data_IF_732353255540
#
_entry.id   IF_732353255540
#
_cell.length_a   1.000
_cell.length_b   1.000
_cell.length_c   1.000
_cell.angle_alpha   90.00
_cell.angle_beta   90.00
_cell.angle_gamma   90.00
#
_symmetry.space_group_name_H-M   'P 1'
#
loop_
_entity.id
_entity.type
_entity.pdbx_description
1 polymer ?
#
# COMPACT_ATOMS: atom_id res chain seq x y z
N UNK A 1 -16.02 5.25 -4.25
CA UNK A 1 -15.92 6.59 -4.26
C UNK A 1 -17.53 7.00 -3.55
N UNK A 2 -17.08 7.95 -2.68
CA UNK A 2 -18.09 8.74 -2.19
C UNK A 2 -19.41 9.03 -3.02
N UNK A 3 -19.03 9.74 -4.06
CA UNK A 3 -19.83 10.26 -5.11
C UNK A 3 -20.74 9.55 -6.06
N UNK A 4 -20.30 8.26 -6.31
CA UNK A 4 -21.17 7.05 -7.07
C UNK A 4 -22.26 6.70 -6.31
N UNK A 5 -23.02 7.19 -7.04
CA UNK A 5 -25.00 6.89 -6.81
C UNK A 5 -25.21 5.38 -6.63
N UNK A 6 -23.93 4.63 -7.75
CA UNK A 6 -24.82 3.07 -7.23
C UNK A 6 -24.25 2.59 -5.95
N UNK A 7 -23.45 2.81 -5.34
CA UNK A 7 -22.72 2.02 -4.02
C UNK A 7 -22.82 3.30 -2.99
N UNK A 8 -23.59 4.42 -2.84
CA UNK A 8 -24.19 5.74 -1.70
C UNK A 8 -24.58 4.41 -0.72
N UNK A 9 -25.93 3.82 -1.07
CA UNK A 9 -26.15 2.99 -0.19
C UNK A 9 -25.79 1.82 1.08
N UNK A 10 -24.01 1.75 0.09
CA UNK A 10 -23.99 0.55 1.19
C UNK A 10 -22.64 0.67 1.82
N UNK A 11 -22.70 2.69 1.67
CA UNK A 11 -20.94 3.03 2.58
C UNK A 11 -21.53 2.78 3.90
N UNK A 12 -21.00 2.50 5.05
CA UNK A 12 -20.82 2.05 6.46
C UNK A 12 -21.55 0.92 6.64
N UNK A 13 -21.95 0.00 5.62
CA UNK A 13 -22.12 -1.39 5.54
C UNK A 13 -21.02 -2.20 5.18
N UNK A 14 -21.16 -3.47 5.67
CA UNK A 14 -20.17 -4.85 5.21
C UNK A 14 -20.33 -5.42 4.43
N UNK A 15 -19.31 -6.37 3.97
CA UNK A 15 -19.30 -7.08 2.98
C UNK A 15 -17.98 -8.52 4.11
N UNK A 16 -18.95 -9.61 3.56
CA UNK A 16 -17.72 -10.73 3.92
C UNK A 16 -17.09 -11.41 2.51
N UNK A 17 -15.72 -10.98 3.30
CA UNK A 17 -14.87 -11.54 2.22
C UNK A 17 -14.78 -13.16 2.71
N UNK A 18 -14.37 -13.85 1.20
CA UNK A 18 -14.62 -15.09 1.04
C UNK A 18 -13.72 -15.80 1.62
N UNK A 19 -13.38 -17.17 1.51
CA UNK A 19 -12.21 -17.98 2.20
C UNK A 19 -11.94 -18.00 3.55
N UNK A 20 -11.64 -16.93 4.25
CA UNK A 20 -11.69 -16.44 5.80
C UNK A 20 -13.15 -15.88 6.27
N UNK A 21 -13.72 -15.35 5.98
CA UNK A 21 -15.53 -14.81 6.30
C UNK A 21 -15.08 -13.89 7.17
N UNK A 22 -14.17 -13.27 6.73
CA UNK A 22 -14.01 -11.87 7.34
C UNK A 22 -14.90 -10.36 7.32
N UNK A 23 -15.98 -10.55 8.31
CA UNK A 23 -15.86 -9.00 7.99
C UNK A 23 -15.57 -7.43 7.85
N UNK A 24 -15.41 -7.13 6.42
CA UNK A 24 -15.09 -5.86 5.91
C UNK A 24 -16.26 -4.56 5.67
N UNK A 25 -15.33 -3.45 6.16
CA UNK A 25 -16.28 -2.69 6.11
C UNK A 25 -16.72 -1.72 4.66
N UNK A 26 -17.51 -1.15 4.00
CA UNK A 26 -17.67 -0.86 3.17
C UNK A 26 -17.24 0.62 3.03
N UNK A 27 -16.20 1.64 3.03
CA UNK A 27 -16.13 3.03 3.26
C UNK A 27 -16.13 3.75 2.15
N UNK A 28 -16.38 5.04 1.83
CA UNK A 28 -16.32 6.30 1.06
C UNK A 28 -14.58 6.93 0.84
N UNK A 29 -14.04 6.82 -0.22
CA UNK A 29 -12.43 7.59 0.05
C UNK A 29 -12.67 8.11 -1.63
N UNK A 30 -12.17 9.14 -1.78
CA UNK A 30 -11.93 9.21 -3.70
C UNK A 30 -10.94 8.87 -3.89
N UNK A 31 -10.16 8.12 -3.61
CA UNK A 31 -9.39 6.97 -4.29
C UNK A 31 -10.02 6.32 -4.90
N UNK A 32 -10.96 5.65 -4.45
CA UNK A 32 -11.66 4.97 -5.70
C UNK A 32 -11.93 5.43 -7.10
N UNK A 33 -11.70 5.52 -8.19
CA UNK A 33 -11.79 5.94 -9.78
C UNK A 33 -14.25 4.97 -10.15
N UNK A 34 -14.90 5.83 -9.86
CA UNK A 34 -16.00 5.37 -10.97
C UNK A 34 -16.17 4.55 -12.00
N UNK A 35 -15.37 5.35 -12.90
CA UNK A 35 -15.40 4.81 -14.42
C UNK A 35 -14.13 3.50 -14.61
N UNK A 36 -13.67 3.22 -13.36
CA UNK A 36 -12.48 2.02 -13.70
C UNK A 36 -13.11 0.64 -12.97
N UNK A 37 -13.16 -0.20 -13.97
CA UNK A 37 -14.18 -1.45 -13.24
C UNK A 37 -15.17 -1.39 -12.80
N UNK A 38 -15.67 -1.91 -11.31
CA UNK A 38 -16.79 -2.02 -11.15
C UNK A 38 -16.98 -0.58 -10.14
N UNK A 39 -16.00 0.46 -10.27
CA UNK A 39 -15.74 1.49 -9.19
C UNK A 39 -15.87 1.77 -7.73
N UNK A 40 -15.85 -0.09 -7.41
CA UNK A 40 -15.07 -0.30 -5.76
C UNK A 40 -14.01 -0.84 -6.16
N UNK A 41 -13.21 -1.20 -4.61
CA UNK A 41 -11.68 -1.13 -5.18
C UNK A 41 -11.20 -1.48 -4.20
N UNK A 42 -10.47 -3.40 -3.81
CA UNK A 42 -10.49 -3.76 -2.58
C UNK A 42 -9.26 -2.50 -2.04
N UNK A 43 -9.15 -2.76 -0.70
CA UNK A 43 -8.41 -2.07 0.73
C UNK A 43 -7.09 -2.61 0.49
N UNK A 44 -6.01 -3.05 1.30
CA UNK A 44 -5.11 -3.99 1.77
C UNK A 44 -3.84 -3.21 2.01
N UNK A 45 -4.14 -2.16 3.24
CA UNK A 45 -3.20 -1.03 3.73
C UNK A 45 -1.63 -1.63 3.87
N UNK A 46 -1.66 -3.03 4.16
CA UNK A 46 -0.22 -3.82 4.62
C UNK A 46 0.70 -3.91 3.16
N UNK A 47 -0.13 -3.82 2.20
CA UNK A 47 0.39 -4.48 0.95
C UNK A 47 0.58 -3.66 -0.44
N UNK A 48 0.14 -2.43 -0.18
CA UNK A 48 0.02 -0.95 -0.86
C UNK A 48 0.03 -0.09 -0.84
N UNK A 49 1.13 0.91 -1.41
CA UNK A 49 1.11 2.00 -0.39
C UNK A 49 -0.18 3.36 -0.79
N UNK A 50 -0.93 2.89 -2.02
CA UNK A 50 -1.90 3.68 -2.29
C UNK A 50 -3.07 3.40 -0.99
N UNK A 51 -3.36 2.13 -1.03
CA UNK A 51 -4.76 1.48 0.02
C UNK A 51 -3.81 1.32 1.37
N UNK A 52 -2.69 2.20 1.86
CA UNK A 52 -1.83 2.20 3.39
C UNK A 52 -2.73 3.81 3.51
N UNK A 53 -2.51 4.86 2.68
CA UNK A 53 -3.09 5.91 2.67
C UNK A 53 -4.10 6.05 2.66
N UNK A 54 -5.17 5.49 2.06
CA UNK A 54 -6.51 5.00 2.81
C UNK A 54 -6.76 4.38 3.86
N UNK A 55 -5.98 3.23 4.40
CA UNK A 55 -6.24 2.43 5.52
C UNK A 55 -5.92 3.51 6.71
N UNK A 56 -5.41 4.63 6.56
CA UNK A 56 -4.74 5.51 7.53
C UNK A 56 -5.88 6.39 7.62
N UNK A 57 -6.37 7.01 6.42
CA UNK A 57 -7.60 8.14 6.21
C UNK A 57 -9.12 7.27 7.23
N UNK A 58 -9.55 6.22 7.17
CA UNK A 58 -10.61 5.60 7.25
C UNK A 58 -9.80 4.66 8.81
N UNK A 59 -8.96 5.19 9.36
CA UNK A 59 -8.21 3.99 10.70
C UNK A 59 -8.81 2.50 10.36
N UNK A 60 -8.16 2.38 8.95
CA UNK A 60 -8.43 0.87 8.56
C UNK A 60 -7.43 0.10 9.55
N UNK A 61 -7.95 -1.52 9.78
CA UNK A 61 -6.82 -2.48 10.40
C UNK A 61 -5.33 -2.62 9.18
N UNK A 62 -4.28 -2.70 9.82
CA UNK A 62 -3.56 -3.43 8.36
C UNK A 62 -3.19 -5.24 9.01
N UNK A 63 -3.46 -5.69 7.95
CA UNK A 63 -2.88 -7.15 8.04
C UNK A 63 -1.52 -7.46 6.90
N UNK A 64 -0.81 -7.92 7.82
CA UNK A 64 0.21 -8.17 6.92
C UNK A 64 0.28 -10.08 6.86
N UNK A 65 0.20 -10.82 5.73
CA UNK A 65 0.12 -11.96 5.21
C UNK A 65 1.22 -12.47 4.77
N UNK A 66 2.66 -12.20 4.44
CA UNK A 66 3.23 -12.12 3.64
C UNK A 66 4.54 -11.88 4.77
N UNK A 67 5.64 -13.07 4.71
CA UNK A 67 7.00 -13.20 5.31
C UNK A 67 7.70 -12.16 4.32
N UNK A 68 8.96 -12.08 4.73
CA UNK A 68 10.14 -11.14 3.94
C UNK A 68 10.51 -11.97 2.69
N UNK A 69 10.49 -13.00 3.06
CA UNK A 69 10.98 -13.75 1.47
C UNK A 69 9.86 -13.80 0.42
N UNK A 70 8.88 -13.43 0.74
CA UNK A 70 7.54 -13.19 -0.11
C UNK A 70 6.60 -14.71 0.00
N UNK A 71 6.66 -15.27 0.73
CA UNK A 71 5.26 -16.45 1.30
C UNK A 71 4.51 -16.14 2.21
N UNK A 72 3.36 -16.50 1.57
CA UNK A 72 2.10 -16.56 3.05
C UNK A 72 2.39 -16.97 4.15
N UNK A 73 2.20 -16.22 5.25
CA UNK A 73 2.73 -16.88 6.80
C UNK A 73 1.38 -17.79 7.25
N UNK A 74 1.89 -18.80 7.99
CA UNK A 74 0.96 -19.04 8.84
C UNK A 74 0.05 -18.52 9.59
N UNK A 75 0.66 -17.76 10.39
CA UNK A 75 -0.91 -16.51 10.97
C UNK A 75 -0.47 -14.99 10.91
N UNK A 76 -1.52 -14.44 10.03
CA UNK A 76 -1.34 -13.28 9.57
C UNK A 76 -0.69 -12.04 10.93
N UNK A 77 -0.65 -11.15 10.74
CA UNK A 77 -0.05 -10.10 12.17
C UNK A 77 -1.17 -8.65 11.69
N UNK A 78 -2.04 -8.39 12.70
CA UNK A 78 -2.50 -7.27 12.49
C UNK A 78 -2.30 -6.19 13.21
N UNK A 79 -2.06 -4.79 12.57
CA UNK A 79 -1.90 -3.65 13.12
C UNK A 79 -2.99 -2.58 13.00
N UNK A 80 -2.69 -1.92 14.02
CA UNK A 80 -3.52 -0.32 14.34
C UNK A 80 -3.09 0.38 12.65
N UNK A 81 -3.70 1.58 12.14
CA UNK A 81 -2.89 2.86 11.86
C UNK A 81 -1.79 3.37 12.32
N UNK A 82 -1.58 3.45 14.07
CA UNK A 82 -0.38 3.78 14.17
C UNK A 82 0.95 2.52 14.71
N UNK A 83 1.10 1.59 13.70
CA UNK A 83 1.47 0.12 14.60
C UNK A 83 1.39 -0.28 15.29
N UNK A 84 0.58 -0.46 15.90
CA UNK A 84 0.75 -1.58 17.28
C UNK A 84 -0.15 -2.48 16.83
N UNK A 85 0.21 -3.69 17.44
CA UNK A 85 -0.55 -4.86 17.02
C UNK A 85 -1.76 -4.83 17.66
N UNK A 86 -3.11 -5.27 17.15
CA UNK A 86 -4.14 -5.52 17.10
C UNK A 86 -5.07 -6.84 16.71
N UNK A 87 -6.16 -7.20 17.70
CA UNK A 87 -6.81 -8.57 17.69
C UNK A 87 -7.99 -7.89 16.99
N UNK A 88 -8.54 -6.93 16.13
CA UNK A 88 -9.70 -6.64 15.96
C UNK A 88 -10.50 -7.58 14.54
N UNK A 89 -9.26 -8.54 13.98
CA UNK A 89 -9.53 -9.52 13.06
C UNK A 89 -8.38 -10.74 13.61
N UNK A 90 -8.54 -12.05 13.19
CA UNK A 90 -8.59 -13.11 13.28
C UNK A 90 -7.65 -13.23 12.45
N UNK A 91 -6.35 -13.60 13.32
CA UNK A 91 -4.71 -14.04 12.32
C UNK A 91 -4.60 -14.70 11.60
N UNK A 92 -5.60 -15.72 11.87
CA UNK A 92 -5.70 -17.35 10.86
C UNK A 92 -5.58 -17.18 9.04
N UNK A 93 -4.95 -17.94 8.72
CA UNK A 93 -4.53 -17.78 7.26
C UNK A 93 -5.63 -19.04 6.77
N UNK A 94 -5.74 -19.44 5.62
CA UNK A 94 -6.20 -20.93 5.57
C UNK A 94 -5.24 -21.89 5.59
N UNK A 95 -5.41 -23.15 5.72
CA UNK A 95 -3.94 -23.81 5.93
C UNK A 95 -3.44 -23.83 4.36
N UNK A 96 -4.50 -24.73 3.64
CA UNK A 96 -4.33 -24.59 1.94
C UNK A 96 -3.41 -23.50 1.57
N UNK A 97 -3.10 -22.46 2.31
CA UNK A 97 -2.64 -21.17 1.41
C UNK A 97 -1.09 -20.79 2.23
N UNK A 98 -1.11 -21.65 3.49
CA UNK A 98 0.32 -20.99 4.11
C UNK A 98 1.38 -21.68 3.41
N UNK A 99 2.31 -20.80 3.62
CA UNK A 99 3.83 -21.18 3.24
C UNK A 99 4.07 -20.95 1.67
N UNK A 100 2.86 -21.24 1.01
CA UNK A 100 3.08 -21.06 0.19
C UNK A 100 3.81 -19.22 -1.05
N UNK A 101 4.77 -19.66 -2.03
CA UNK A 101 5.13 -18.31 -2.35
C UNK A 101 3.89 -17.16 -3.38
N UNK A 102 4.17 -16.32 -3.28
CA UNK A 102 3.26 -15.17 -3.25
C UNK A 102 2.20 -15.22 -4.90
N UNK A 103 2.90 -15.52 -5.41
CA UNK A 103 2.60 -16.16 -6.84
C UNK A 103 1.82 -17.38 -7.33
N UNK A 104 2.51 -18.35 -6.27
CA UNK A 104 1.79 -19.52 -6.46
C UNK A 104 0.47 -19.47 -5.15
N UNK A 105 0.50 -18.77 -4.58
CA UNK A 105 -0.52 -18.85 -3.58
C UNK A 105 -1.39 -18.19 -4.17
N UNK A 106 -1.17 -16.59 -4.63
CA UNK A 106 -2.05 -16.08 -6.12
C UNK A 106 -3.05 -17.32 -7.14
N UNK A 107 -2.59 -17.78 -7.54
CA UNK A 107 -3.18 -18.88 -8.49
C UNK A 107 -3.86 -19.91 -7.85
N UNK A 108 -3.79 -20.22 -6.51
CA UNK A 108 -4.28 -21.29 -5.74
C UNK A 108 -5.47 -20.42 -5.40
N UNK A 109 -5.56 -19.18 -4.91
CA UNK A 109 -6.84 -18.35 -4.54
C UNK A 109 -7.69 -17.73 -5.55
N UNK A 110 -7.11 -17.77 -6.54
CA UNK A 110 -7.79 -17.85 -7.87
C UNK A 110 -8.62 -18.76 -8.36
N UNK A 111 -8.13 -20.10 -8.31
CA UNK A 111 -8.79 -21.42 -8.30
C UNK A 111 -10.17 -21.46 -7.29
N UNK A 112 -9.50 -21.02 -5.63
CA UNK A 112 -10.20 -21.62 -4.85
C UNK A 112 -12.16 -20.28 -4.95
N UNK A 113 -11.45 -19.27 -5.45
CA UNK A 113 -12.34 -18.43 -5.56
C UNK A 113 -13.62 -19.03 -6.32
N UNK A 114 -12.77 -19.25 -7.99
CA UNK A 114 -13.50 -20.21 -8.82
C UNK A 114 -14.43 -21.06 -8.49
N UNK A 115 -13.72 -21.92 -7.76
CA UNK A 115 -14.61 -23.46 -7.33
C UNK A 115 -16.08 -22.70 -6.63
N UNK A 116 -15.70 -21.96 -5.63
CA UNK A 116 -16.88 -21.63 -4.83
C UNK A 116 -17.63 -20.54 -5.96
N UNK A 117 -17.77 -20.40 -6.93
CA UNK A 117 -18.50 -20.05 -8.27
C UNK A 117 -18.44 -18.37 -8.05
N UNK A 118 -17.58 -17.82 -7.30
CA UNK A 118 -17.66 -16.08 -7.54
C UNK A 118 -16.76 -15.64 -7.93
N UNK A 119 -16.22 -16.01 -8.63
CA UNK A 119 -14.94 -15.50 -10.09
C UNK A 119 -16.17 -15.28 -11.15
N UNK A 120 -16.21 -13.83 -11.69
CA UNK A 120 -17.11 -13.10 -12.36
C UNK A 120 -16.18 -13.18 -13.70
N UNK A 121 -15.45 -12.61 -13.94
CA UNK A 121 -14.43 -12.95 -15.08
C UNK A 121 -12.96 -12.52 -14.77
N UNK A 122 -11.84 -12.96 -15.86
CA UNK A 122 -10.47 -12.57 -15.98
C UNK A 122 -10.14 -11.98 -17.10
N UNK A 123 -9.74 -10.98 -17.16
CA UNK A 123 -9.27 -10.23 -18.35
C UNK A 123 -8.06 -9.88 -18.37
N UNK A 124 -6.98 -10.10 -19.26
CA UNK A 124 -5.70 -9.38 -20.15
C UNK A 124 -5.80 -8.01 -19.34
N UNK A 125 -4.65 -7.59 -18.38
CA UNK A 125 -4.72 -6.00 -18.14
C UNK A 125 -3.38 -5.84 -17.73
N UNK A 126 -2.58 -4.38 -18.16
CA UNK A 126 -1.67 -4.15 -18.04
C UNK A 126 -1.09 -3.47 -16.96
N UNK A 127 0.00 -4.46 -16.06
CA UNK A 127 -0.10 -3.30 -14.91
C UNK A 127 1.31 -2.65 -14.88
N UNK A 128 1.75 -1.87 -14.17
CA UNK A 128 2.53 -0.58 -13.97
C UNK A 128 2.62 -1.55 -12.96
N UNK A 129 4.04 -2.32 -12.89
CA UNK A 129 4.84 -2.92 -11.51
C UNK A 129 6.32 -2.14 -11.22
N UNK A 130 6.61 -1.93 -9.92
CA UNK A 130 7.84 -1.81 -9.87
C UNK A 130 8.59 -2.84 -9.57
N UNK A 131 9.72 -2.50 -10.08
CA UNK A 131 11.02 -3.28 -10.14
C UNK A 131 12.39 -3.28 -9.62
N UNK A 132 13.09 -4.01 -8.87
CA UNK A 132 14.49 -3.51 -8.24
C UNK A 132 15.25 -3.24 -8.97
N UNK A 133 15.97 -2.36 -8.93
CA UNK A 133 16.97 -1.10 -9.87
C UNK A 133 17.74 -2.63 -10.09
N UNK A 134 18.31 -3.26 -8.87
CA UNK A 134 19.55 -3.81 -8.86
C UNK A 134 19.45 -5.58 -8.99
N UNK A 135 18.04 -5.63 -8.51
CA UNK A 135 17.54 -7.24 -8.82
C UNK A 135 16.94 -7.61 -9.67
N UNK A 136 16.15 -6.70 -10.03
CA UNK A 136 14.68 -6.74 -11.10
C UNK A 136 13.63 -7.69 -10.50
N UNK A 137 13.79 -8.05 -9.80
CA UNK A 137 12.51 -8.47 -8.94
C UNK A 137 11.57 -7.65 -8.41
N UNK A 138 10.50 -7.99 -8.80
CA UNK A 138 9.09 -7.66 -8.35
C UNK A 138 9.41 -6.31 -6.91
N UNK A 139 9.30 -5.43 -6.87
CA UNK A 139 9.18 -4.72 -5.11
C UNK A 139 7.60 -5.47 -4.28
N UNK A 140 7.77 -5.62 -3.72
CA UNK A 140 6.79 -6.06 -2.62
C UNK A 140 6.55 -5.04 -1.52
N UNK A 141 5.43 -4.18 -1.45
CA UNK A 141 5.51 -3.15 -0.49
C UNK A 141 4.94 -4.14 0.92
N UNK A 142 5.54 -3.56 1.72
CA UNK A 142 5.50 -4.24 3.29
C UNK A 142 5.45 -3.18 4.39
N UNK A 143 4.94 -3.59 5.52
CA UNK A 143 5.25 -2.58 6.87
C UNK A 143 6.50 -2.87 7.60
N UNK A 144 7.04 -2.13 7.77
CA UNK A 144 8.47 -2.54 8.65
C UNK A 144 9.22 -1.36 9.30
N UNK A 145 9.70 -1.96 10.76
CA UNK A 145 10.00 -0.59 11.34
C UNK A 145 11.53 -0.23 10.55
N UNK A 146 11.29 1.28 10.51
CA UNK A 146 12.72 1.66 9.41
C UNK A 146 13.01 3.22 10.59
N UNK A 147 13.97 3.76 10.06
CA UNK A 147 14.49 5.06 10.42
C UNK A 147 14.24 6.00 8.98
N UNK A 148 12.96 6.98 9.99
CA UNK A 148 12.88 7.95 9.18
C UNK A 148 13.06 9.56 9.62
N UNK A 149 13.66 10.15 8.29
CA UNK A 149 13.79 11.62 8.34
C UNK A 149 12.49 12.63 8.08
N UNK A 150 12.17 13.32 9.18
CA UNK A 150 11.34 14.78 8.30
C UNK A 150 11.64 15.44 7.50
N UNK A 151 11.42 15.04 6.65
CA UNK A 151 11.98 15.62 5.06
C UNK A 151 11.47 17.21 5.12
N UNK A 152 10.11 17.27 5.71
CA UNK A 152 9.41 18.67 5.62
C UNK A 152 10.41 19.83 6.29
N UNK A 153 10.99 19.65 7.59
CA UNK A 153 11.27 20.57 8.10
C UNK A 153 12.77 20.71 7.55
N UNK A 154 13.67 20.02 7.12
CA UNK A 154 14.73 19.64 5.90
C UNK A 154 14.40 20.85 4.90
N UNK A 155 13.71 20.49 4.13
CA UNK A 155 13.34 21.31 3.12
C UNK A 155 12.86 22.53 3.08
N UNK A 156 12.48 22.74 3.94
CA UNK A 156 11.99 24.57 4.50
C UNK A 156 13.25 25.25 4.05
N UNK A 157 14.44 25.43 4.68
CA UNK A 157 15.75 25.96 4.50
C UNK A 157 16.07 26.37 3.37
N UNK A 158 16.02 24.81 2.53
CA UNK A 158 16.73 25.16 1.34
C UNK A 158 15.74 25.62 0.04
N UNK A 159 14.41 25.48 0.16
CA UNK A 159 13.70 25.91 -0.48
C UNK A 159 13.48 27.59 -0.35
N UNK A 160 13.90 28.42 1.04
CA UNK A 160 14.50 29.53 1.30
C UNK A 160 15.29 29.68 0.80
N UNK A 161 16.24 29.25 0.60
CA UNK A 161 17.38 29.47 -0.05
C UNK A 161 17.59 29.87 -1.59
N UNK A 162 16.48 28.89 -1.95
CA UNK A 162 16.26 29.68 -3.64
C UNK A 162 15.55 30.26 -3.75
N UNK A 163 14.44 30.62 -3.06
CA UNK A 163 13.23 31.41 -3.45
C UNK A 163 14.14 33.27 -2.86
N UNK A 164 14.78 32.82 -1.94
CA UNK A 164 15.25 34.27 -1.61
C UNK A 164 16.90 34.61 -2.57
N UNK A 165 17.08 33.53 -3.14
CA UNK A 165 18.44 33.46 -4.68
C UNK A 165 19.65 33.45 -3.92
N UNK A 166 19.70 33.46 -2.60
CA UNK A 166 21.46 32.57 -2.30
C UNK A 166 21.55 31.59 -2.97
N UNK A 167 21.16 30.46 -3.21
CA UNK A 167 20.78 29.23 -4.45
C UNK A 167 20.04 30.14 -5.83
N UNK A 168 20.85 30.00 -6.94
CA UNK A 168 20.50 29.65 -8.23
C UNK A 168 20.23 28.66 -8.89
N UNK A 169 19.70 28.54 -9.94
CA UNK A 169 19.70 27.64 -10.95
C UNK A 169 19.81 27.95 -12.19
N UNK A 170 20.93 27.28 -12.77
CA UNK A 170 21.05 27.29 -15.04
C UNK A 170 21.01 26.49 -15.35
N UNK A 171 20.45 25.83 -16.19
CA UNK A 171 19.12 27.11 -16.81
C UNK A 171 18.27 27.46 -15.69
N UNK A 172 17.21 28.71 -14.92
CA UNK A 172 16.35 29.19 -14.74
C UNK A 172 15.34 28.29 -14.29
N UNK A 173 14.74 27.88 -15.12
CA UNK A 173 13.52 27.07 -15.21
C UNK A 173 13.62 25.40 -14.58
N UNK A 174 14.34 25.11 -14.10
CA UNK A 174 14.78 23.67 -12.87
C UNK A 174 14.73 24.75 -11.85
N UNK A 175 13.87 25.20 -11.09
CA UNK A 175 13.76 26.00 -9.88
C UNK A 175 12.29 25.85 -10.20
N UNK A 176 11.07 25.39 -11.33
CA UNK A 176 10.09 24.96 -10.89
C UNK A 176 10.31 23.22 -10.69
N UNK A 177 11.09 22.63 -11.43
CA UNK A 177 11.26 21.10 -11.17
C UNK A 177 11.57 21.14 -9.47
N UNK A 178 12.43 21.79 -9.04
CA UNK A 178 13.01 21.51 -7.70
C UNK A 178 11.94 21.94 -6.87
N UNK A 179 11.00 23.16 -6.92
CA UNK A 179 9.73 23.58 -6.14
C UNK A 179 9.05 22.45 -6.11
N UNK A 180 8.71 21.76 -7.52
CA UNK A 180 7.72 20.75 -7.20
C UNK A 180 8.26 19.97 -6.15
N UNK A 181 9.42 19.43 -6.67
CA UNK A 181 10.00 17.74 -5.67
C UNK A 181 9.70 18.36 -4.10
N UNK A 182 10.63 19.74 -3.88
CA UNK A 182 10.63 19.65 -2.27
C UNK A 182 9.36 20.59 -1.70
N UNK A 183 8.54 20.89 -1.89
CA UNK A 183 7.30 21.15 -1.95
C UNK A 183 6.08 20.03 -1.35
N UNK A 184 6.55 18.89 -2.22
CA UNK A 184 5.62 17.48 -2.04
C UNK A 184 6.60 16.37 -1.62
N UNK A 185 7.85 16.96 -0.81
CA UNK A 185 8.86 15.67 -0.40
C UNK A 185 8.00 14.73 0.65
N UNK A 186 8.06 13.54 0.84
CA UNK A 186 7.97 12.87 1.90
C UNK A 186 8.88 12.23 2.76
N UNK A 187 8.45 12.15 3.84
CA UNK A 187 9.68 11.60 4.95
C UNK A 187 10.56 10.50 4.62
N UNK A 188 11.74 10.78 4.58
CA UNK A 188 12.66 10.42 4.02
C UNK A 188 13.67 9.09 4.82
N UNK A 189 13.21 7.23 4.51
CA UNK A 189 13.49 5.88 4.62
C UNK A 189 15.15 6.48 4.60
N UNK A 190 15.64 6.51 5.91
CA UNK A 190 17.40 6.01 5.81
C UNK A 190 17.77 5.19 6.55
N UNK A 191 16.86 3.93 6.66
CA UNK A 191 17.66 2.55 7.43
C UNK A 191 17.92 2.20 5.74
N UNK A 192 18.65 1.10 5.85
CA UNK A 192 18.71 0.11 4.51
C UNK A 192 18.93 -1.35 5.56
N UNK A 193 18.20 -2.26 5.12
CA UNK A 193 18.71 -4.11 5.27
C UNK A 193 19.57 -4.36 4.51
N UNK A 194 21.20 -3.43 4.60
CA UNK A 194 22.00 -3.77 3.44
C UNK A 194 23.35 -4.74 4.48
N UNK A 195 24.25 -5.08 4.09
CA UNK A 195 25.92 -5.27 4.89
C UNK A 195 27.02 -4.60 4.42
N UNK A 196 26.91 -3.32 3.59
CA UNK A 196 27.38 -2.31 3.39
C UNK A 196 26.98 -0.92 3.35
N UNK A 197 27.36 -0.03 4.24
CA UNK A 197 27.30 1.09 4.64
C UNK A 197 27.42 1.46 6.61
N UNK A 198 27.27 2.89 6.63
CA UNK A 198 26.97 3.25 7.62
C UNK A 198 25.92 2.43 8.85
N UNK A 199 26.45 1.63 10.04
CA UNK A 199 25.99 0.69 10.54
C UNK A 199 25.07 2.09 11.64
N UNK A 200 23.53 2.47 11.58
CA UNK A 200 22.92 3.64 12.26
C UNK A 200 23.02 2.45 13.99
#
# INVERSE_FOLDING_TARGET
>A
NPEDPRYKDLIGKYVILPLVNRRIPIVGDEHADMEKGTGCVKITPAHDFNDYEVGKRHALPMINILTFDGDIRESAQVFDTKGNESDVYSSEIPAEFQKLERFAARKAVVAAVDALGLLEEIKPHDLTVPYGDRGGVVIEPMLTDQWYVRADVLAKPAVEAVENGDIQFVPKQYENMYFSWMRDIQDWCISRQLWWGHRI
#
